data_IF_317454789168
#
_entry.id   IF_317454789168
#
_cell.length_a   1.000
_cell.length_b   1.000
_cell.length_c   1.000
_cell.angle_alpha   90.00
_cell.angle_beta   90.00
_cell.angle_gamma   90.00
#
_symmetry.space_group_name_H-M   'P 1'
#
loop_
_entity.id
_entity.type
_entity.pdbx_description
1 polymer ?
#
# COMPACT_ATOMS: atom_id res chain seq x y z
N UNK A 1 -75.69 -52.57 -28.69
CA UNK A 1 -74.65 -52.73 -27.50
C UNK A 1 -73.48 -52.30 -27.97
N UNK A 2 -72.95 -53.18 -29.11
CA UNK A 2 -71.32 -53.43 -29.20
C UNK A 2 -70.69 -51.89 -29.85
N UNK A 3 -71.51 -51.38 -30.60
CA UNK A 3 -70.37 -50.09 -31.13
C UNK A 3 -71.04 -49.15 -29.94
N UNK A 4 -71.94 -48.74 -29.24
CA UNK A 4 -71.92 -47.86 -28.41
C UNK A 4 -70.68 -47.62 -26.99
N UNK A 5 -70.77 -49.24 -26.72
CA UNK A 5 -69.53 -49.37 -25.57
C UNK A 5 -68.13 -49.26 -26.74
N UNK A 6 -68.11 -49.77 -27.40
CA UNK A 6 -66.59 -49.02 -28.00
C UNK A 6 -66.37 -47.59 -28.25
N UNK A 7 -67.46 -46.72 -28.77
CA UNK A 7 -67.54 -45.54 -29.01
C UNK A 7 -67.10 -44.63 -27.53
N UNK A 8 -67.64 -45.36 -26.50
CA UNK A 8 -67.64 -44.84 -25.23
C UNK A 8 -65.97 -45.18 -24.98
N UNK A 9 -65.05 -45.93 -25.04
CA UNK A 9 -64.01 -46.59 -24.60
C UNK A 9 -62.75 -45.21 -25.55
N UNK A 10 -63.60 -45.17 -26.98
CA UNK A 10 -62.66 -44.04 -27.70
C UNK A 10 -63.06 -42.50 -27.10
N UNK A 11 -63.75 -42.46 -26.78
CA UNK A 11 -64.16 -41.26 -25.92
C UNK A 11 -63.50 -40.93 -24.78
N UNK A 12 -63.33 -41.92 -23.71
CA UNK A 12 -62.37 -42.07 -22.72
C UNK A 12 -60.96 -42.02 -22.62
N UNK A 13 -60.88 -42.78 -24.20
CA UNK A 13 -59.04 -42.44 -24.30
C UNK A 13 -58.95 -41.03 -25.14
N UNK A 14 -59.67 -40.57 -25.54
CA UNK A 14 -59.57 -39.23 -25.96
C UNK A 14 -59.32 -38.40 -25.20
N UNK A 15 -59.95 -38.80 -23.68
CA UNK A 15 -60.07 -37.69 -23.06
C UNK A 15 -58.80 -37.84 -21.69
N UNK A 16 -58.41 -38.86 -22.10
CA UNK A 16 -56.93 -39.37 -20.97
C UNK A 16 -55.98 -38.77 -22.29
N UNK A 17 -55.80 -38.75 -23.54
CA UNK A 17 -55.11 -38.09 -24.22
C UNK A 17 -55.20 -37.02 -24.21
N UNK A 18 -56.05 -36.06 -23.70
CA UNK A 18 -56.24 -34.29 -23.82
C UNK A 18 -55.84 -34.50 -22.48
N UNK A 19 -55.89 -34.85 -21.36
CA UNK A 19 -55.56 -34.37 -20.37
C UNK A 19 -53.53 -34.67 -20.39
N UNK A 20 -53.60 -35.79 -20.82
CA UNK A 20 -51.91 -36.14 -20.90
C UNK A 20 -51.04 -35.07 -22.02
N UNK A 21 -52.06 -34.45 -22.63
CA UNK A 21 -51.27 -33.05 -23.73
C UNK A 21 -51.54 -32.12 -22.85
N UNK A 22 -52.69 -31.96 -22.05
CA UNK A 22 -52.55 -30.30 -21.25
C UNK A 22 -51.12 -30.29 -19.96
N UNK A 23 -50.69 -32.21 -19.65
CA UNK A 23 -49.95 -32.05 -18.41
C UNK A 23 -48.57 -31.64 -19.28
N UNK A 24 -48.06 -32.38 -20.39
CA UNK A 24 -47.14 -32.33 -21.40
C UNK A 24 -46.27 -30.59 -21.65
N UNK A 25 -48.02 -30.20 -21.97
CA UNK A 25 -47.60 -28.48 -22.20
C UNK A 25 -47.52 -27.79 -20.90
N UNK A 26 -47.95 -27.98 -19.64
CA UNK A 26 -47.40 -27.38 -18.63
C UNK A 26 -46.37 -27.92 -18.20
N UNK A 27 -45.32 -28.76 -18.41
CA UNK A 27 -44.15 -29.44 -18.27
C UNK A 27 -43.33 -28.69 -19.26
N UNK A 28 -43.91 -28.63 -20.79
CA UNK A 28 -43.34 -27.41 -21.44
C UNK A 28 -42.87 -26.23 -20.76
N UNK A 29 -44.07 -25.84 -20.40
CA UNK A 29 -43.89 -24.36 -19.79
C UNK A 29 -43.20 -24.16 -19.15
N UNK A 30 -43.32 -25.19 -18.11
CA UNK A 30 -42.02 -24.99 -17.00
C UNK A 30 -40.96 -25.27 -17.35
N UNK A 31 -40.29 -26.10 -18.20
CA UNK A 31 -38.65 -26.19 -18.73
C UNK A 31 -38.62 -24.95 -19.41
N UNK A 32 -39.34 -24.06 -19.77
CA UNK A 32 -39.18 -23.10 -21.04
C UNK A 32 -38.61 -22.11 -20.28
N UNK A 33 -39.61 -21.92 -18.77
CA UNK A 33 -39.33 -20.57 -17.95
C UNK A 33 -37.80 -21.18 -17.37
N UNK A 34 -37.84 -22.15 -16.61
CA UNK A 34 -36.20 -22.77 -16.22
C UNK A 34 -35.33 -22.59 -17.19
N UNK A 35 -35.11 -22.53 -18.58
CA UNK A 35 -34.69 -22.67 -19.37
C UNK A 35 -34.02 -21.16 -19.38
N UNK A 36 -34.83 -20.44 -19.69
CA UNK A 36 -34.94 -18.96 -19.38
C UNK A 36 -33.82 -18.27 -18.58
N UNK A 37 -34.61 -18.76 -17.29
CA UNK A 37 -33.79 -18.11 -16.06
C UNK A 37 -32.55 -18.54 -16.02
N UNK A 38 -32.23 -19.96 -16.56
CA UNK A 38 -30.54 -20.17 -16.60
C UNK A 38 -30.38 -19.66 -17.31
N UNK A 39 -30.69 -19.40 -18.70
CA UNK A 39 -30.00 -18.32 -19.58
C UNK A 39 -29.63 -17.19 -19.01
N UNK A 40 -30.67 -16.26 -18.63
CA UNK A 40 -30.43 -15.11 -17.80
C UNK A 40 -29.38 -15.35 -17.34
N UNK A 41 -29.13 -16.08 -16.06
CA UNK A 41 -28.05 -16.40 -14.79
C UNK A 41 -26.74 -16.54 -15.78
N UNK A 42 -26.62 -17.19 -17.06
CA UNK A 42 -25.34 -17.41 -17.71
C UNK A 42 -24.72 -16.44 -18.01
N UNK A 43 -26.19 -15.16 -18.76
CA UNK A 43 -25.60 -14.15 -19.34
C UNK A 43 -24.53 -13.46 -18.07
N UNK A 44 -25.15 -13.22 -16.98
CA UNK A 44 -25.03 -12.68 -16.10
C UNK A 44 -23.48 -12.84 -15.55
N UNK A 45 -23.38 -14.09 -15.70
CA UNK A 45 -22.26 -14.98 -15.32
C UNK A 45 -21.13 -14.40 -16.43
N UNK A 46 -21.44 -14.45 -17.49
CA UNK A 46 -20.78 -13.89 -18.96
C UNK A 46 -20.26 -12.75 -18.37
N UNK A 47 -20.88 -11.66 -18.40
CA UNK A 47 -20.68 -10.02 -17.68
C UNK A 47 -19.91 -10.28 -16.68
N UNK A 48 -20.22 -10.94 -15.64
CA UNK A 48 -19.23 -10.60 -14.38
C UNK A 48 -17.99 -11.27 -14.97
N UNK A 49 -18.12 -12.44 -15.66
CA UNK A 49 -16.90 -12.72 -16.43
C UNK A 49 -15.70 -11.59 -17.28
N UNK A 50 -16.37 -10.74 -17.97
CA UNK A 50 -15.71 -10.08 -18.78
C UNK A 50 -15.32 -8.95 -18.29
N UNK A 51 -16.41 -8.77 -16.74
CA UNK A 51 -15.79 -7.08 -16.03
C UNK A 51 -14.56 -7.55 -15.30
N UNK A 52 -14.30 -8.76 -15.16
CA UNK A 52 -13.25 -9.35 -14.24
C UNK A 52 -11.89 -9.28 -15.18
N UNK A 53 -12.02 -10.09 -16.49
CA UNK A 53 -11.40 -10.37 -17.42
C UNK A 53 -10.60 -8.92 -18.12
N UNK A 54 -11.48 -7.68 -18.51
CA UNK A 54 -11.13 -6.20 -18.45
C UNK A 54 -10.74 -5.85 -17.69
N UNK A 55 -10.98 -5.83 -15.93
CA UNK A 55 -10.52 -5.16 -15.17
C UNK A 55 -8.72 -5.86 -15.10
N UNK A 56 -8.58 -7.06 -15.22
CA UNK A 56 -7.15 -7.72 -15.07
C UNK A 56 -6.30 -6.86 -16.33
N UNK A 57 -6.70 -7.32 -17.17
CA UNK A 57 -6.24 -6.38 -18.21
C UNK A 57 -5.97 -5.18 -17.69
N UNK A 58 -6.92 -4.25 -17.35
CA UNK A 58 -6.15 -3.10 -16.93
C UNK A 58 -5.29 -2.44 -15.93
N UNK A 59 -5.39 -3.81 -14.86
CA UNK A 59 -4.46 -3.68 -13.99
C UNK A 59 -3.10 -4.14 -14.65
N UNK A 60 -2.95 -5.24 -15.40
CA UNK A 60 -1.89 -5.48 -16.03
C UNK A 60 -1.30 -4.79 -17.14
N UNK A 61 -2.12 -3.87 -17.53
CA UNK A 61 -1.69 -2.41 -18.47
C UNK A 61 -1.38 -1.43 -17.88
N UNK A 62 -1.68 -0.66 -16.50
CA UNK A 62 -1.17 -0.37 -15.21
C UNK A 62 0.34 -0.81 -14.79
N UNK A 63 0.66 -2.12 -14.73
CA UNK A 63 1.56 -2.82 -14.01
C UNK A 63 2.75 -2.71 -15.19
N UNK A 64 2.15 -2.31 -16.91
CA UNK A 64 2.94 -2.35 -17.58
C UNK A 64 3.61 -1.12 -18.12
N UNK A 65 2.83 0.31 -17.82
CA UNK A 65 2.88 1.55 -17.84
C UNK A 65 3.38 2.22 -16.58
N UNK A 66 3.35 1.50 -15.74
CA UNK A 66 4.95 1.82 -14.82
C UNK A 66 6.01 1.06 -14.71
N UNK A 67 6.76 1.71 -16.09
CA UNK A 67 7.70 1.32 -16.58
C UNK A 67 9.23 0.88 -15.06
N UNK A 68 8.96 1.45 -13.91
CA UNK A 68 9.37 1.11 -12.83
C UNK A 68 8.74 -0.47 -12.36
N UNK A 69 8.01 -1.39 -11.95
CA UNK A 69 7.60 -2.01 -11.69
C UNK A 69 7.67 -3.46 -12.21
N UNK A 70 7.96 -3.31 -13.74
CA UNK A 70 8.15 -4.84 -14.08
C UNK A 70 9.07 -5.65 -13.75
N UNK A 71 10.26 -5.01 -13.21
CA UNK A 71 11.76 -5.46 -12.86
C UNK A 71 11.59 -5.77 -11.55
N UNK A 72 10.71 -4.98 -10.86
CA UNK A 72 10.28 -5.29 -8.77
C UNK A 72 9.97 -6.23 -9.36
N UNK A 73 8.55 -6.85 -9.81
CA UNK A 73 7.50 -8.16 -10.12
C UNK A 73 8.56 -8.91 -10.51
N UNK A 74 9.31 -9.05 -11.59
CA UNK A 74 9.79 -10.36 -11.86
C UNK A 74 11.06 -10.60 -11.32
N UNK A 75 11.98 -9.82 -10.25
CA UNK A 75 13.01 -9.89 -9.13
C UNK A 75 12.39 -10.30 -8.12
N UNK A 76 11.28 -10.12 -8.08
CA UNK A 76 9.92 -10.51 -6.31
C UNK A 76 10.01 -12.08 -6.93
N UNK A 77 9.48 -12.44 -8.19
CA UNK A 77 8.67 -13.74 -8.09
C UNK A 77 10.37 -14.37 -8.35
N UNK A 78 11.82 -14.08 -8.95
CA UNK A 78 12.59 -14.69 -9.19
C UNK A 78 13.01 -15.32 -7.44
N UNK A 79 13.17 -14.18 -6.33
CA UNK A 79 13.15 -14.39 -5.00
C UNK A 79 12.27 -15.29 -4.54
N UNK A 80 11.03 -15.22 -4.88
CA UNK A 80 9.99 -16.11 -4.09
C UNK A 80 10.42 -17.42 -4.69
N UNK A 81 10.89 -18.25 -5.68
CA UNK A 81 11.08 -18.97 -6.14
C UNK A 81 12.59 -19.95 -5.68
N UNK A 82 13.22 -18.78 -5.22
CA UNK A 82 14.53 -19.24 -4.94
C UNK A 82 14.42 -19.68 -2.54
N UNK A 83 13.46 -18.77 -2.78
CA UNK A 83 12.51 -19.05 -1.14
C UNK A 83 12.23 -20.48 -0.66
N UNK A 84 11.12 -20.72 -1.80
CA UNK A 84 10.66 -21.87 -1.54
C UNK A 84 11.72 -23.17 -1.96
N UNK A 85 12.73 -23.00 -2.61
CA UNK A 85 14.09 -23.79 -3.16
C UNK A 85 14.79 -23.79 -1.71
N UNK A 86 14.92 -22.67 -0.95
CA UNK A 86 15.76 -22.97 0.09
C UNK A 86 15.29 -23.98 1.45
N UNK A 87 13.75 -23.59 1.66
CA UNK A 87 13.04 -23.73 2.83
C UNK A 87 13.21 -25.41 2.75
N UNK A 88 12.85 -25.56 1.33
CA UNK A 88 12.97 -27.21 0.96
C UNK A 88 14.28 -27.80 1.42
N UNK A 89 15.67 -26.99 0.63
CA UNK A 89 16.82 -27.56 1.29
C UNK A 89 17.04 -27.33 2.77
N UNK A 90 16.13 -26.48 3.79
CA UNK A 90 16.99 -26.64 5.27
C UNK A 90 15.81 -27.52 5.50
N UNK A 91 14.73 -28.07 5.38
CA UNK A 91 14.42 -29.61 5.66
C UNK A 91 15.03 -30.32 5.80
N UNK A 92 15.63 -30.39 4.46
CA UNK A 92 16.19 -31.78 4.01
C UNK A 92 17.29 -32.01 4.85
N UNK A 93 18.34 -30.62 5.28
CA UNK A 93 19.32 -30.69 5.94
C UNK A 93 19.08 -30.99 7.36
N UNK A 94 17.56 -30.51 7.96
CA UNK A 94 17.43 -30.33 9.41
C UNK A 94 17.37 -31.75 9.52
N UNK A 95 16.37 -32.85 8.52
CA UNK A 95 16.08 -34.04 8.97
C UNK A 95 17.62 -35.05 8.77
N UNK A 96 18.39 -34.93 7.94
CA UNK A 96 19.63 -34.99 7.95
C UNK A 96 20.60 -35.35 9.27
N UNK A 97 21.02 -34.03 10.10
CA UNK A 97 21.29 -33.65 11.38
C UNK A 97 20.77 -34.05 12.44
N UNK A 98 19.10 -34.29 12.42
CA UNK A 98 18.73 -35.19 13.50
C UNK A 98 19.32 -36.22 13.47
N UNK A 99 19.10 -37.16 12.30
CA UNK A 99 19.26 -37.97 11.90
C UNK A 99 21.01 -38.87 12.37
N UNK A 100 21.53 -37.81 11.99
CA UNK A 100 23.42 -38.08 12.70
C UNK A 100 23.54 -37.60 14.01
N UNK A 101 22.28 -36.73 14.54
CA UNK A 101 22.55 -36.76 16.15
C UNK A 101 22.05 -37.87 16.99
N UNK A 102 21.17 -38.61 16.40
CA UNK A 102 20.34 -39.62 16.59
C UNK A 102 21.39 -40.75 16.42
N UNK A 103 22.30 -40.93 15.87
CA UNK A 103 22.94 -41.97 15.36
C UNK A 103 24.14 -42.21 16.50
N UNK A 104 24.85 -40.68 16.32
CA UNK A 104 25.90 -40.38 17.50
C UNK A 104 25.38 -40.45 19.18
N UNK A 105 24.51 -40.09 19.10
CA UNK A 105 23.40 -40.65 20.78
C UNK A 105 23.72 -41.73 20.80
N UNK A 106 23.28 -42.56 20.11
CA UNK A 106 23.16 -43.89 20.16
C UNK A 106 24.15 -44.73 20.33
N UNK A 107 25.44 -44.47 19.34
CA UNK A 107 27.27 -44.47 19.67
C UNK A 107 27.10 -44.15 21.11
N UNK A 108 26.85 -43.34 21.74
CA UNK A 108 27.79 -42.39 22.97
C UNK A 108 26.93 -43.44 24.50
N UNK A 109 25.73 -43.76 23.78
CA UNK A 109 24.76 -44.00 24.63
C UNK A 109 25.36 -45.77 24.65
N UNK A 110 25.82 -46.30 23.78
CA UNK A 110 26.63 -47.88 24.07
C UNK A 110 27.91 -47.66 24.67
N UNK A 111 28.64 -46.78 24.18
CA UNK A 111 30.03 -46.43 25.00
C UNK A 111 29.99 -45.99 26.18
N UNK A 112 28.89 -45.62 26.65
CA UNK A 112 28.63 -45.78 28.15
C UNK A 112 28.57 -47.01 28.88
N UNK A 113 27.07 -47.65 28.10
CA UNK A 113 26.84 -49.32 28.63
C UNK A 113 28.52 -49.76 28.61
N UNK A 114 29.20 -49.93 27.79
CA UNK A 114 30.35 -50.24 28.14
C UNK A 114 31.78 -50.14 28.65
N UNK A 115 31.36 -48.60 29.06
CA UNK A 115 32.63 -48.28 30.17
C UNK A 115 31.96 -48.65 31.50
N UNK A 116 30.30 -49.16 31.52
CA UNK A 116 29.71 -49.23 32.80
C UNK A 116 29.68 -50.61 33.23
N UNK A 117 30.53 -51.54 32.16
CA UNK A 117 30.04 -53.10 32.15
C UNK A 117 31.84 -53.27 32.70
N UNK A 118 31.87 -53.77 34.15
CA UNK A 118 32.82 -53.87 35.00
C UNK A 118 33.39 -54.96 34.13
N UNK A 119 34.77 -54.48 33.19
CA UNK A 119 36.16 -55.11 33.04
C UNK A 119 36.98 -54.41 32.02
N UNK A 120 37.65 -53.31 32.80
CA UNK A 120 39.16 -52.32 32.79
C UNK A 120 39.76 -52.27 34.42
N UNK A 121 39.91 -53.13 34.99
CA UNK A 121 40.69 -53.71 36.11
C UNK A 121 41.87 -53.77 35.36
N UNK A 122 42.66 -52.45 34.69
CA UNK A 122 44.56 -52.89 34.62
C UNK A 122 44.62 -52.02 34.13
N UNK A 123 44.73 -50.70 33.90
CA UNK A 123 46.36 -49.66 33.49
C UNK A 123 46.10 -47.90 34.44
N UNK A 124 46.88 -48.04 35.48
CA UNK A 124 47.70 -46.77 36.41
C UNK A 124 47.99 -45.92 35.36
N UNK A 125 48.84 -46.51 34.22
CA UNK A 125 49.79 -45.17 33.21
C UNK A 125 48.04 -44.49 32.63
N UNK A 126 46.94 -45.14 32.51
CA UNK A 126 45.87 -44.35 31.65
C UNK A 126 45.31 -43.13 32.65
N UNK A 127 45.21 -43.44 33.86
CA UNK A 127 44.98 -42.33 34.81
C UNK A 127 44.86 -41.01 34.96
N UNK A 128 46.53 -40.72 34.62
CA UNK A 128 47.34 -39.90 34.04
C UNK A 128 46.69 -38.82 32.94
N UNK A 129 46.91 -39.97 31.63
CA UNK A 129 46.56 -39.34 30.70
C UNK A 129 44.68 -38.72 30.41
N UNK A 130 44.11 -39.65 31.61
CA UNK A 130 42.55 -39.35 31.42
C UNK A 130 42.25 -37.74 32.36
N UNK A 131 43.41 -37.74 33.53
CA UNK A 131 43.41 -36.45 34.34
C UNK A 131 43.79 -35.66 33.61
N UNK A 132 44.75 -34.92 32.85
CA UNK A 132 45.00 -34.39 31.78
C UNK A 132 44.52 -34.25 30.86
N UNK A 133 43.72 -34.85 30.17
CA UNK A 133 42.40 -34.68 29.03
C UNK A 133 40.75 -34.74 30.14
N UNK A 134 40.98 -34.33 31.24
CA UNK A 134 39.92 -33.94 32.00
C UNK A 134 40.51 -32.48 32.24
N UNK A 135 41.50 -32.44 32.43
CA UNK A 135 42.20 -30.65 32.81
C UNK A 135 41.91 -30.17 31.28
N UNK A 136 42.45 -30.68 30.49
CA UNK A 136 42.19 -29.97 29.02
C UNK A 136 41.08 -29.76 28.37
N UNK A 137 39.74 -30.47 29.17
CA UNK A 137 38.35 -30.39 28.58
C UNK A 137 38.09 -29.61 29.78
N UNK A 138 38.11 -29.37 31.10
CA UNK A 138 37.86 -28.62 31.42
C UNK A 138 38.38 -27.16 31.32
N UNK A 139 39.49 -26.56 30.44
CA UNK A 139 39.74 -25.47 30.39
C UNK A 139 39.65 -25.38 28.89
N UNK A 140 39.27 -26.11 27.90
CA UNK A 140 38.21 -26.26 26.84
C UNK A 140 36.83 -26.04 26.71
N UNK A 141 36.21 -26.08 27.81
CA UNK A 141 35.17 -25.58 28.37
C UNK A 141 34.75 -24.44 28.72
N UNK A 142 35.81 -23.87 29.75
CA UNK A 142 36.20 -22.23 29.87
C UNK A 142 36.52 -21.44 28.63
N UNK A 143 36.90 -21.90 27.93
CA UNK A 143 37.71 -21.46 26.34
C UNK A 143 36.57 -21.02 25.38
N UNK A 144 35.48 -22.00 25.82
CA UNK A 144 34.48 -22.24 25.16
C UNK A 144 32.78 -21.23 25.44
N UNK A 145 33.25 -21.28 26.96
CA UNK A 145 32.31 -20.47 27.54
C UNK A 145 32.77 -18.54 27.69
N UNK A 146 33.91 -18.40 27.60
CA UNK A 146 34.57 -17.36 27.43
C UNK A 146 33.91 -16.75 25.85
N UNK A 147 34.57 -17.23 24.65
CA UNK A 147 34.02 -17.06 23.59
C UNK A 147 32.40 -16.99 23.31
N UNK A 148 31.43 -17.63 24.01
CA UNK A 148 30.03 -17.57 23.82
C UNK A 148 30.20 -16.10 24.40
N UNK A 149 30.43 -15.82 25.85
CA UNK A 149 30.19 -14.44 26.06
C UNK A 149 31.07 -13.25 25.36
N UNK A 150 31.93 -13.11 24.52
CA UNK A 150 32.65 -12.88 23.55
C UNK A 150 31.82 -12.56 22.86
N UNK A 151 31.42 -13.33 21.81
CA UNK A 151 30.55 -13.34 20.49
C UNK A 151 28.71 -12.71 20.99
N UNK A 152 28.68 -12.63 22.37
CA UNK A 152 27.55 -12.41 22.78
C UNK A 152 27.52 -10.71 22.97
N UNK A 153 28.45 -10.60 23.42
CA UNK A 153 29.05 -8.82 23.42
C UNK A 153 29.71 -8.48 22.19
N UNK A 154 29.66 -9.05 21.19
CA UNK A 154 30.02 -8.67 20.05
C UNK A 154 28.88 -8.31 18.97
N UNK A 155 28.23 -9.02 19.16
CA UNK A 155 26.33 -9.01 18.81
C UNK A 155 25.37 -8.03 19.57
N UNK A 156 25.73 -7.72 20.79
CA UNK A 156 25.25 -6.37 21.07
C UNK A 156 25.89 -4.94 20.96
N UNK A 157 26.97 -5.31 20.33
CA UNK A 157 27.41 -4.06 19.91
C UNK A 157 27.58 -3.83 18.17
N UNK A 158 27.38 -4.92 17.95
CA UNK A 158 26.53 -4.82 16.09
C UNK A 158 25.59 -4.44 16.27
N UNK A 159 24.66 -4.74 17.29
CA UNK A 159 22.76 -4.00 17.27
C UNK A 159 23.06 -2.17 17.54
N UNK A 160 24.22 -1.88 18.37
CA UNK A 160 24.21 -0.25 18.34
C UNK A 160 24.74 0.24 16.74
N UNK A 161 24.06 1.23 16.32
CA UNK A 161 23.92 1.55 14.89
C UNK A 161 25.41 2.30 14.96
N UNK A 162 26.54 2.45 14.05
CA UNK A 162 27.93 2.49 14.20
C UNK A 162 27.53 4.16 13.39
N UNK A 163 28.83 5.03 14.10
CA UNK A 163 28.68 6.70 14.04
C UNK A 163 28.47 6.89 12.47
N UNK A 164 29.09 5.98 11.05
CA UNK A 164 29.04 6.13 9.43
C UNK A 164 27.11 5.38 9.40
N UNK A 165 26.50 4.43 10.05
CA UNK A 165 25.56 4.13 9.93
C UNK A 165 24.48 5.29 10.47
N UNK A 166 24.80 6.14 11.69
CA UNK A 166 24.58 7.30 11.86
C UNK A 166 23.79 8.17 11.15
N UNK A 167 25.03 8.98 10.44
CA UNK A 167 24.91 9.78 9.21
C UNK A 167 24.38 9.66 8.20
N UNK A 168 24.26 7.90 8.03
CA UNK A 168 23.27 8.05 6.69
C UNK A 168 21.75 7.70 6.99
N UNK A 169 21.47 7.45 8.12
CA UNK A 169 20.16 7.77 8.89
C UNK A 169 19.54 8.96 8.51
N UNK A 170 20.58 10.16 9.18
CA UNK A 170 20.22 11.44 9.00
C UNK A 170 20.37 12.10 7.59
N UNK A 171 21.11 11.43 6.94
CA UNK A 171 20.77 11.91 5.24
C UNK A 171 19.87 11.44 4.91
N UNK A 172 19.44 10.13 5.06
CA UNK A 172 18.00 9.52 4.69
C UNK A 172 16.61 10.40 5.38
N UNK A 173 16.72 10.39 6.46
CA UNK A 173 15.73 11.06 7.21
C UNK A 173 15.62 12.38 6.51
N UNK A 174 16.59 13.45 6.39
CA UNK A 174 16.39 14.27 5.64
C UNK A 174 16.12 14.59 3.99
N UNK A 175 16.46 13.49 3.39
CA UNK A 175 15.64 13.37 2.23
C UNK A 175 13.98 12.76 2.33
N UNK A 176 14.02 12.25 3.27
CA UNK A 176 12.35 11.39 3.08
C UNK A 176 11.48 12.82 3.56
N UNK A 177 12.03 13.50 4.91
CA UNK A 177 10.93 15.09 4.93
C UNK A 177 11.46 15.76 3.60
N UNK A 178 12.16 15.97 2.89
CA UNK A 178 12.20 16.56 1.93
C UNK A 178 10.77 15.75 0.86
N UNK A 179 10.64 14.75 0.72
CA UNK A 179 9.65 14.19 0.04
C UNK A 179 8.19 14.29 0.52
N UNK A 180 8.73 14.01 2.12
CA UNK A 180 7.12 14.35 2.77
C UNK A 180 6.46 16.02 1.99
N UNK A 181 7.03 16.74 2.32
CA UNK A 181 6.73 17.80 2.43
C UNK A 181 6.25 18.45 0.94
N UNK A 182 7.22 18.29 -0.49
CA UNK A 182 6.80 18.17 -1.41
C UNK A 182 5.80 17.47 -1.62
N UNK A 183 4.97 16.19 -1.34
CA UNK A 183 3.83 15.71 -1.15
C UNK A 183 2.57 16.59 -0.60
N UNK A 184 2.82 17.18 0.28
CA UNK A 184 1.88 17.52 1.40
C UNK A 184 1.79 19.26 0.55
N UNK A 185 2.62 19.28 -0.29
CA UNK A 185 2.67 20.75 -1.02
C UNK A 185 1.63 20.38 -2.11
N UNK A 186 2.15 19.40 -2.99
CA UNK A 186 1.49 18.41 -4.25
C UNK A 186 -0.03 19.08 -3.59
N UNK A 187 -0.43 17.99 -2.57
CA UNK A 187 -1.75 18.13 -1.71
C UNK A 187 -2.58 18.69 -1.58
N UNK A 188 -1.83 20.06 -0.99
CA UNK A 188 -2.39 21.29 -0.72
C UNK A 188 -2.70 22.04 -2.20
N UNK A 189 -1.95 22.22 -3.26
CA UNK A 189 -2.43 22.15 -4.20
C UNK A 189 -3.56 22.21 -4.96
N UNK A 190 -3.54 20.57 -4.95
CA UNK A 190 -4.83 19.30 -5.92
C UNK A 190 -6.07 19.82 -4.62
N UNK A 191 -6.14 19.75 -3.79
CA UNK A 191 -7.22 20.84 -2.79
C UNK A 191 -7.47 21.88 -3.30
N UNK A 192 -6.49 22.91 -3.61
CA UNK A 192 -6.83 24.48 -3.88
C UNK A 192 -7.77 24.69 -4.98
N UNK A 193 -7.10 23.31 -6.38
CA UNK A 193 -7.37 23.85 -7.13
C UNK A 193 -9.00 22.77 -7.17
N UNK A 194 -8.79 22.08 -6.83
CA UNK A 194 -10.19 20.95 -6.62
C UNK A 194 -11.22 22.40 -6.10
N UNK A 195 -11.23 22.86 -5.30
CA UNK A 195 -11.97 23.64 -4.47
C UNK A 195 -12.56 25.41 -5.28
N UNK A 196 -11.35 25.66 -6.24
CA UNK A 196 -11.68 26.55 -7.15
C UNK A 196 -12.35 26.10 -8.41
N UNK A 197 -12.32 25.07 -8.31
CA UNK A 197 -13.28 24.70 -9.71
C UNK A 197 -14.67 24.14 -8.96
N UNK A 198 -14.79 23.89 -8.17
CA UNK A 198 -15.99 23.44 -7.32
C UNK A 198 -16.76 25.26 -7.08
N UNK A 199 -16.18 26.08 -7.13
CA UNK A 199 -16.41 27.80 -7.02
C UNK A 199 -16.80 28.01 -8.48
N UNK A 200 -16.20 27.31 -9.42
CA UNK A 200 -16.52 28.33 -10.82
C UNK A 200 -17.94 27.31 -11.17
N UNK A 201 -17.72 25.90 -11.18
CA UNK A 201 -18.86 25.20 -11.60
C UNK A 201 -20.25 25.81 -10.89
N UNK A 202 -20.07 25.63 -9.44
CA UNK A 202 -21.53 26.68 -8.34
C UNK A 202 -21.69 27.81 -9.55
N UNK A 203 -20.99 28.78 -9.30
CA UNK A 203 -21.04 30.11 -10.25
C UNK A 203 -21.86 30.03 -11.66
N UNK A 204 -21.31 29.18 -12.35
CA UNK A 204 -21.53 28.44 -13.73
C UNK A 204 -23.00 28.08 -13.64
N UNK A 205 -23.12 27.22 -12.60
CA UNK A 205 -24.77 26.69 -12.96
C UNK A 205 -25.67 27.77 -11.93
N UNK A 206 -25.07 28.82 -11.23
CA UNK A 206 -26.11 29.92 -10.63
C UNK A 206 -26.44 30.91 -12.10
N UNK A 207 -25.04 30.96 -12.92
CA UNK A 207 -25.21 31.69 -14.09
C UNK A 207 -26.51 31.05 -15.19
N UNK A 208 -26.30 30.23 -15.43
CA UNK A 208 -27.60 29.21 -16.41
C UNK A 208 -28.95 29.58 -15.48
N UNK A 209 -28.89 28.87 -14.49
CA UNK A 209 -30.24 29.00 -13.47
C UNK A 209 -30.51 30.32 -13.71
N UNK A 210 -29.69 31.54 -13.89
CA UNK A 210 -30.17 32.87 -13.86
C UNK A 210 -30.64 33.17 -15.70
N UNK A 211 -30.51 32.42 -16.40
CA UNK A 211 -30.52 32.82 -18.10
C UNK A 211 -31.49 31.99 -18.19
N UNK A 212 -32.25 30.77 -17.47
CA UNK A 212 -32.94 30.06 -17.44
C UNK A 212 -34.41 30.82 -17.16
N UNK A 213 -34.17 31.56 -15.96
CA UNK A 213 -35.54 32.62 -15.22
C UNK A 213 -35.38 33.54 -16.24
N UNK A 214 -34.47 33.64 -16.85
CA UNK A 214 -34.16 35.23 -17.95
C UNK A 214 -35.57 34.97 -18.70
N UNK A 215 -35.23 33.64 -19.76
CA UNK A 215 -35.93 32.95 -20.58
C UNK A 215 -37.38 32.30 -20.57
N UNK A 216 -37.52 32.41 -19.66
CA UNK A 216 -39.03 32.07 -18.99
C UNK A 216 -39.66 32.63 -19.08
N UNK A 217 -39.29 34.00 -17.98
CA UNK A 217 -40.04 35.64 -17.52
C UNK A 217 -40.00 35.82 -18.83
N UNK A 218 -39.32 36.13 -20.31
CA UNK A 218 -39.42 37.00 -21.34
C UNK A 218 -40.11 37.29 -21.57
N UNK A 219 -41.13 35.92 -22.44
CA UNK A 219 -42.38 36.42 -22.59
C UNK A 219 -43.41 36.75 -22.06
N UNK A 220 -43.49 36.48 -21.16
CA UNK A 220 -44.95 36.74 -20.16
C UNK A 220 -44.84 38.80 -19.93
N UNK A 221 -43.57 38.90 -19.07
CA UNK A 221 -42.64 40.12 -18.81
C UNK A 221 -43.23 41.31 -19.80
N UNK A 222 -43.21 40.57 -21.43
CA UNK A 222 -43.11 41.33 -22.44
C UNK A 222 -44.54 41.70 -22.83
N UNK A 223 -45.55 40.94 -22.35
CA UNK A 223 -46.78 41.36 -23.22
C UNK A 223 -47.49 42.75 -22.18
N UNK A 224 -46.72 43.05 -21.28
CA UNK A 224 -47.35 44.60 -20.69
C UNK A 224 -46.03 45.81 -20.26
N UNK A 225 -46.26 46.51 -20.07
CA UNK A 225 -45.60 47.60 -19.81
C UNK A 225 -45.23 47.33 -18.40
N UNK A 226 -46.08 47.27 -17.51
CA UNK A 226 -45.68 46.87 -16.17
C UNK A 226 -44.62 45.75 -16.12
N UNK A 227 -45.19 44.45 -17.00
CA UNK A 227 -44.32 43.28 -17.01
C UNK A 227 -42.52 43.75 -17.11
N UNK A 228 -42.91 44.35 -18.14
CA UNK A 228 -41.43 44.99 -18.43
C UNK A 228 -40.47 45.81 -17.48
N UNK A 229 -41.60 46.90 -17.02
CA UNK A 229 -40.62 47.31 -15.86
C UNK A 229 -40.27 46.33 -14.54
N UNK A 230 -40.74 45.31 -14.48
CA UNK A 230 -40.38 44.36 -13.05
C UNK A 230 -39.08 44.24 -13.46
N UNK A 231 -39.06 43.51 -14.90
CA UNK A 231 -38.12 42.24 -15.67
C UNK A 231 -36.97 43.51 -15.30
N UNK A 232 -36.63 44.42 -15.76
CA UNK A 232 -35.26 45.18 -15.86
C UNK A 232 -35.14 45.66 -14.09
N UNK A 233 -36.13 45.84 -12.98
CA UNK A 233 -35.89 46.05 -11.87
C UNK A 233 -35.10 44.79 -11.67
N UNK A 234 -35.61 43.41 -11.43
CA UNK A 234 -35.18 42.26 -11.33
C UNK A 234 -33.50 42.21 -11.80
N UNK A 235 -33.52 42.81 -13.42
CA UNK A 235 -31.99 42.71 -13.75
C UNK A 235 -31.34 43.21 -13.05
N UNK A 236 -31.41 44.82 -12.72
CA UNK A 236 -30.77 45.79 -11.79
C UNK A 236 -30.47 45.39 -10.49
N UNK A 237 -31.49 44.72 -10.33
CA UNK A 237 -30.98 44.20 -8.51
C UNK A 237 -30.45 42.92 -8.36
N UNK A 238 -30.26 42.24 -9.82
CA UNK A 238 -29.26 41.32 -9.70
C UNK A 238 -27.66 41.71 -10.26
N UNK A 239 -27.59 42.45 -10.99
CA UNK A 239 -26.14 43.23 -11.52
C UNK A 239 -25.96 44.14 -10.51
N UNK A 240 -26.77 44.73 -9.12
CA UNK A 240 -26.16 45.46 -7.98
C UNK A 240 -25.44 44.01 -6.83
N UNK A 241 -26.33 43.54 -7.00
CA UNK A 241 -25.68 41.85 -6.35
C UNK A 241 -25.03 41.80 -6.70
N UNK A 242 -24.34 41.36 -7.72
CA UNK A 242 -22.92 40.74 -8.40
C UNK A 242 -22.13 41.46 -8.24
N UNK A 243 -22.11 42.95 -8.68
CA UNK A 243 -21.07 43.92 -8.47
C UNK A 243 -21.08 43.95 -6.50
N UNK A 244 -21.63 44.07 -5.66
CA UNK A 244 -21.61 44.03 -4.31
C UNK A 244 -20.55 42.88 -3.82
N UNK A 245 -20.80 41.66 -3.99
CA UNK A 245 -20.48 40.51 -4.14
C UNK A 245 -19.07 40.80 -4.72
N UNK A 246 -18.88 41.06 -5.81
CA UNK A 246 -17.17 41.39 -7.04
C UNK A 246 -16.45 41.73 -5.63
N UNK A 247 -16.73 43.16 -5.13
CA UNK A 247 -16.13 44.21 -4.76
C UNK A 247 -15.78 42.95 -2.67
N UNK A 248 -16.90 42.87 -2.34
CA UNK A 248 -15.92 42.32 -1.36
C UNK A 248 -15.45 40.54 -1.37
N UNK A 249 -14.99 40.14 -2.70
CA UNK A 249 -14.20 39.49 -3.14
C UNK A 249 -12.66 39.71 -3.65
N UNK A 250 -12.98 41.04 -4.26
CA UNK A 250 -11.60 42.06 -4.45
C UNK A 250 -10.74 42.24 -3.15
N UNK A 251 -11.72 43.26 -2.16
CA UNK A 251 -10.71 43.55 -1.05
C UNK A 251 -10.41 42.45 -0.23
N UNK A 252 -10.91 41.05 -0.22
CA UNK A 252 -10.37 39.97 0.66
C UNK A 252 -8.94 39.67 -0.45
N UNK A 253 -9.24 39.59 -1.20
CA UNK A 253 -7.63 39.23 -2.26
C UNK A 253 -7.05 40.15 -2.14
N UNK A 254 -7.22 41.30 -1.82
CA UNK A 254 -6.50 42.66 -1.85
C UNK A 254 -5.38 41.79 -0.34
N UNK A 255 -6.43 41.83 0.59
CA UNK A 255 -5.92 41.91 1.62
C UNK A 255 -4.87 40.77 2.22
N UNK A 256 -5.23 39.25 1.60
CA UNK A 256 -4.54 38.31 1.51
C UNK A 256 -3.52 38.86 0.16
N UNK A 257 -3.03 39.42 -0.66
CA UNK A 257 -1.83 39.60 -1.07
C UNK A 257 -1.17 40.58 -0.39
N UNK A 258 -1.48 41.49 0.30
CA UNK A 258 -0.58 42.25 1.50
C UNK A 258 0.27 41.20 2.78
N UNK A 259 -0.68 40.18 3.13
CA UNK A 259 -0.60 39.30 3.82
C UNK A 259 1.19 38.30 2.98
N UNK A 260 0.40 37.92 1.70
CA UNK A 260 1.62 37.22 1.03
C UNK A 260 3.09 38.15 0.71
N UNK A 261 2.44 39.58 0.91
CA UNK A 261 3.99 39.91 0.46
C UNK A 261 4.84 40.13 1.85
N UNK A 262 3.93 40.48 2.76
CA UNK A 262 4.41 40.40 4.04
C UNK A 262 5.07 39.64 4.50
N UNK A 263 5.05 37.77 4.10
CA UNK A 263 5.74 36.93 4.78
C UNK A 263 6.63 36.85 3.33
N UNK A 264 6.86 37.40 2.00
CA UNK A 264 8.07 37.15 1.68
C UNK A 264 8.89 37.91 1.95
N UNK A 265 8.51 39.15 2.17
CA UNK A 265 9.57 39.95 2.86
C UNK A 265 10.40 39.82 4.00
N UNK A 266 9.58 38.63 5.21
CA UNK A 266 10.01 38.20 6.98
C UNK A 266 10.78 37.20 6.09
N UNK A 267 10.49 36.69 5.44
CA UNK A 267 11.37 34.95 4.57
C UNK A 267 12.18 35.58 4.05
N UNK A 268 12.43 36.62 2.89
CA UNK A 268 13.78 37.39 2.34
C UNK A 268 14.64 37.80 3.80
N UNK A 269 14.04 38.23 4.35
CA UNK A 269 14.91 39.01 5.62
C UNK A 269 15.65 37.21 6.53
N UNK A 270 15.20 36.51 6.91
CA UNK A 270 15.28 35.48 7.55
C UNK A 270 16.13 34.30 6.49
N UNK A 271 16.42 34.58 5.16
CA UNK A 271 17.28 33.98 4.34
C UNK A 271 18.41 34.58 4.43
N UNK A 272 18.43 36.35 4.66
CA UNK A 272 19.54 36.78 5.14
C UNK A 272 20.49 36.13 5.79
N UNK A 273 19.36 36.72 7.00
CA UNK A 273 20.37 36.13 8.03
C UNK A 273 20.87 34.81 7.99
N UNK A 274 20.62 33.91 7.69
CA UNK A 274 20.91 32.30 7.46
C UNK A 274 21.85 32.25 6.81
N UNK A 275 22.37 32.78 5.87
CA UNK A 275 23.52 33.78 4.89
C UNK A 275 24.49 33.88 5.65
N UNK A 276 24.10 35.00 6.14
CA UNK A 276 25.54 35.77 7.03
C UNK A 276 25.74 34.76 8.28
N UNK A 277 24.96 34.29 9.25
CA UNK A 277 25.29 32.70 10.28
C UNK A 277 26.52 31.68 9.64
N UNK A 278 26.07 31.40 7.92
CA UNK A 278 26.76 30.50 7.15
C UNK A 278 28.07 31.03 7.06
N UNK A 279 28.17 32.34 6.36
CA UNK A 279 29.09 33.07 6.21
C UNK A 279 30.58 32.84 7.61
N UNK A 280 30.02 33.01 8.81
CA UNK A 280 30.89 33.54 9.72
C UNK A 280 31.05 32.11 10.23
N UNK A 281 29.74 30.78 10.35
CA UNK A 281 30.61 29.69 10.54
C UNK A 281 31.61 28.71 9.78
N UNK A 282 31.69 29.28 8.32
CA UNK A 282 32.85 28.96 7.34
C UNK A 282 34.19 29.52 8.11
N UNK A 283 34.15 31.20 8.15
CA UNK A 283 35.13 31.84 8.37
C UNK A 283 35.72 31.44 10.22
N UNK A 284 34.61 30.96 11.08
CA UNK A 284 35.33 30.30 12.06
C UNK A 284 35.81 28.86 12.15
N UNK A 285 35.09 27.99 10.84
CA UNK A 285 35.77 26.80 10.90
C UNK A 285 37.00 27.43 10.33
N UNK A 286 37.42 27.91 8.86
CA UNK A 286 38.98 27.76 8.32
C UNK A 286 39.99 28.65 9.81
N UNK A 287 39.41 29.53 10.76
CA UNK A 287 39.94 29.92 12.15
C UNK A 287 40.58 28.35 12.77
N UNK A 288 39.61 27.84 12.86
CA UNK A 288 39.95 26.77 14.00
C UNK A 288 41.11 25.59 13.18
N UNK A 289 40.73 25.62 11.48
CA UNK A 289 41.73 24.53 11.37
C UNK A 289 43.18 25.49 11.31
N UNK A 290 43.09 26.20 11.14
CA UNK A 290 44.79 27.25 11.26
C UNK A 290 45.24 27.14 12.40
N UNK A 291 44.39 27.48 13.86
CA UNK A 291 45.02 27.11 15.08
C UNK A 291 45.46 25.48 15.01
N UNK A 292 44.65 24.83 14.67
CA UNK A 292 44.75 23.54 15.07
C UNK A 292 46.21 22.84 14.17
N UNK A 293 46.17 23.62 13.08
CA UNK A 293 47.65 23.77 12.41
C UNK A 293 48.87 24.31 13.09
N UNK A 294 49.04 25.09 13.28
CA UNK A 294 49.78 26.12 14.34
C UNK A 294 49.98 25.33 15.93
N UNK A 295 49.07 24.38 16.33
CA UNK A 295 49.15 24.18 17.67
C UNK A 295 50.19 22.24 17.22
N UNK A 296 49.80 21.84 16.00
CA UNK A 296 50.72 21.19 15.71
C UNK A 296 52.01 21.25 15.26
N UNK A 297 52.66 22.33 14.74
CA UNK A 297 53.35 22.99 14.65
C UNK A 297 54.55 23.17 15.90
N UNK A 298 54.30 23.85 16.89
CA UNK A 298 54.56 24.17 17.91
C UNK A 298 54.91 23.20 19.15
N UNK A 299 53.70 21.89 18.83
CA UNK A 299 54.39 20.68 19.91
C UNK A 299 54.96 19.44 19.30
N UNK A 300 55.71 20.07 17.93
CA UNK A 300 57.05 19.80 17.50
C UNK A 300 58.39 20.17 17.81
#
# INVERSE_FOLDING_TARGET
>A
MVIQTQVKSVLNEIEEEEQRVQQLEEELNHVQKSTEMLRASLNEQIQKKATIENGMQRLQEKINEEDGNIDVVQRVKVLLESVEALEKQEGELRTSCEQKHSNLQAEVNELERISNSEEINSHSGDLQSFRDLGENWQSAKELAAKLRAVLSLKRRLDDQPSPSELIQYERRFSELYVQIQEKHQQTRQYYATYNALLEIKELVQKETSLLNSISSQFQDAMTSTAGRAKLIGSMEAVLQGTQQKLGKVQLGLQEEQRKCDVFKEEYAASVVEQRRCSSILKAFQEECTKNEKLRRQTSA
#
